data_IF_395748763113
#
_entry.id   IF_395748763113
#
_cell.length_a   1.000
_cell.length_b   1.000
_cell.length_c   1.000
_cell.angle_alpha   90.00
_cell.angle_beta   90.00
_cell.angle_gamma   90.00
#
_symmetry.space_group_name_H-M   'P 1'
#
loop_
_entity.id
_entity.type
_entity.pdbx_description
1 polymer ?
#
# COMPACT_ATOMS: atom_id res chain seq x y z
N UNK A 1 1.99 23.66 11.47
CA UNK A 1 3.45 23.37 12.00
C UNK A 1 4.01 22.27 11.36
N UNK A 2 3.49 21.38 10.80
CA UNK A 2 3.60 20.01 9.94
C UNK A 2 4.18 21.35 8.55
N UNK A 3 3.00 21.93 7.93
CA UNK A 3 3.45 22.03 6.34
C UNK A 3 4.71 23.11 6.41
N UNK A 4 4.83 24.36 7.46
CA UNK A 4 5.89 24.98 7.20
C UNK A 4 7.15 24.16 7.58
N UNK A 5 7.45 23.27 8.23
CA UNK A 5 8.32 22.11 8.02
C UNK A 5 8.94 21.49 6.78
N UNK A 6 7.62 21.27 5.94
CA UNK A 6 7.80 20.55 4.98
C UNK A 6 7.84 21.54 3.79
N UNK A 7 7.89 22.31 3.93
CA UNK A 7 8.16 23.67 3.00
C UNK A 7 9.55 24.00 3.21
N UNK A 8 10.03 24.47 3.73
CA UNK A 8 11.64 24.48 4.87
C UNK A 8 12.71 23.11 3.97
N UNK A 9 12.32 22.18 4.03
CA UNK A 9 12.38 20.97 3.29
C UNK A 9 13.16 21.28 1.95
N UNK A 10 11.92 21.42 1.30
CA UNK A 10 11.60 21.36 0.06
C UNK A 10 12.52 22.47 -0.37
N UNK A 11 12.99 24.15 0.44
CA UNK A 11 13.88 24.68 0.02
C UNK A 11 14.93 24.56 0.11
N UNK A 12 15.56 23.82 1.27
CA UNK A 12 16.68 23.60 1.76
C UNK A 12 17.74 22.79 0.63
N UNK A 13 16.91 21.82 -0.43
CA UNK A 13 17.31 21.21 -1.07
C UNK A 13 17.41 21.71 -2.55
N UNK A 14 16.49 22.43 -3.01
CA UNK A 14 16.51 23.48 -3.68
C UNK A 14 17.38 24.75 -4.42
N UNK A 15 17.58 25.39 -2.97
CA UNK A 15 18.60 26.38 -3.14
C UNK A 15 19.90 26.56 -2.39
N UNK A 16 20.22 25.78 -1.69
CA UNK A 16 21.75 25.12 -1.36
C UNK A 16 22.81 24.72 -2.00
N UNK A 17 22.12 23.66 -2.53
CA UNK A 17 22.79 22.67 -2.59
C UNK A 17 23.39 22.27 -4.34
N UNK A 18 21.92 22.72 -5.03
CA UNK A 18 21.93 21.97 -6.74
C UNK A 18 22.98 22.84 -7.29
N UNK A 19 22.94 24.16 -7.17
CA UNK A 19 24.48 24.87 -7.99
C UNK A 19 25.60 24.85 -7.51
N UNK A 20 26.17 24.06 -6.62
CA UNK A 20 27.36 23.89 -6.22
C UNK A 20 27.66 22.82 -6.36
N UNK A 21 27.28 21.96 -7.25
CA UNK A 21 27.67 20.31 -6.92
C UNK A 21 27.69 19.95 -8.57
N UNK A 22 28.75 19.41 -8.84
CA UNK A 22 29.26 18.97 -10.11
C UNK A 22 27.68 17.96 -10.89
N UNK A 23 27.19 17.93 -11.93
CA UNK A 23 26.12 17.24 -12.67
C UNK A 23 26.48 15.68 -12.84
N UNK A 24 27.40 15.11 -12.82
CA UNK A 24 28.01 14.14 -13.03
C UNK A 24 28.70 13.27 -12.06
N UNK A 25 28.52 14.13 -10.52
CA UNK A 25 28.81 13.44 -9.28
C UNK A 25 28.10 13.00 -9.20
N UNK A 26 28.21 11.83 -8.58
CA UNK A 26 27.09 10.94 -7.09
C UNK A 26 26.01 11.83 -6.67
N UNK A 27 26.59 12.91 -6.10
CA UNK A 27 25.83 13.82 -5.29
C UNK A 27 25.01 14.56 -6.40
N UNK A 28 25.68 14.91 -6.97
CA UNK A 28 24.71 15.97 -8.65
C UNK A 28 23.93 14.86 -9.15
N UNK A 29 23.77 13.32 -9.06
CA UNK A 29 22.62 12.15 -9.67
C UNK A 29 22.04 12.69 -8.56
N UNK A 30 22.08 12.02 -7.49
CA UNK A 30 21.14 11.93 -6.12
C UNK A 30 19.92 13.00 -6.30
N UNK A 31 20.85 14.55 -6.15
CA UNK A 31 20.05 15.98 -6.29
C UNK A 31 19.17 15.71 -7.64
N UNK A 32 19.07 15.67 -9.04
CA UNK A 32 19.04 15.43 -9.74
C UNK A 32 17.54 14.25 -9.93
N UNK A 33 17.85 13.45 -8.84
CA UNK A 33 16.86 12.13 -9.00
C UNK A 33 15.85 12.76 -7.87
N UNK A 34 16.68 13.48 -6.79
CA UNK A 34 15.51 14.34 -5.94
C UNK A 34 14.10 15.18 -6.63
N UNK A 35 14.87 16.13 -7.45
CA UNK A 35 14.43 17.59 -8.46
C UNK A 35 13.57 16.22 -8.95
N UNK A 36 13.59 15.43 -9.45
CA UNK A 36 12.64 14.54 -10.72
C UNK A 36 11.09 14.03 -9.52
N UNK A 37 11.87 14.31 -8.44
CA UNK A 37 10.48 13.16 -7.50
C UNK A 37 9.61 14.56 -6.72
N UNK A 38 10.13 15.60 -6.71
CA UNK A 38 9.89 17.09 -6.24
C UNK A 38 7.95 17.21 -6.34
N UNK A 39 7.66 17.18 -8.03
CA UNK A 39 6.52 17.26 -8.67
C UNK A 39 5.47 16.25 -7.97
N UNK A 40 6.34 14.99 -8.12
CA UNK A 40 5.16 14.20 -6.90
C UNK A 40 4.89 14.09 -5.70
N UNK A 41 5.93 15.19 -4.59
CA UNK A 41 5.36 15.37 -3.88
C UNK A 41 4.65 16.54 -3.22
N UNK A 42 4.28 17.31 -4.05
CA UNK A 42 3.07 18.36 -3.90
C UNK A 42 1.90 17.76 -3.32
N UNK A 43 1.47 16.86 -3.51
CA UNK A 43 0.45 16.54 -2.14
C UNK A 43 0.81 16.40 -0.98
N UNK A 44 1.69 16.10 -0.66
CA UNK A 44 2.74 16.12 0.53
C UNK A 44 2.75 17.23 1.08
N UNK A 45 2.75 18.68 0.86
CA UNK A 45 3.06 19.30 0.55
C UNK A 45 1.50 20.06 1.63
N UNK A 46 0.46 20.24 0.88
CA UNK A 46 -0.56 20.49 1.47
C UNK A 46 -1.42 19.72 1.83
N UNK A 47 -1.52 18.47 1.64
CA UNK A 47 -2.09 17.54 2.52
C UNK A 47 -1.46 16.90 3.86
N UNK A 48 -1.87 17.61 5.06
CA UNK A 48 -1.70 17.02 6.50
C UNK A 48 -2.01 15.45 6.76
N UNK A 49 -2.67 14.88 6.55
CA UNK A 49 -2.99 13.41 6.70
C UNK A 49 -1.95 12.34 5.80
N UNK A 50 -0.94 13.19 4.99
CA UNK A 50 -0.20 12.35 3.83
C UNK A 50 1.21 12.52 5.20
N UNK A 51 1.66 10.73 5.42
CA UNK A 51 3.08 10.90 6.10
C UNK A 51 4.39 10.51 5.35
N UNK A 52 5.48 11.21 6.09
CA UNK A 52 6.12 10.71 4.71
C UNK A 52 7.30 9.67 4.76
N UNK A 53 6.92 9.17 5.98
CA UNK A 53 7.23 7.31 5.88
C UNK A 53 6.22 6.10 5.61
N UNK A 54 6.67 5.22 4.96
CA UNK A 54 5.58 4.45 4.46
C UNK A 54 5.53 3.12 5.45
N UNK A 55 5.63 3.34 6.33
CA UNK A 55 5.64 2.44 7.44
C UNK A 55 4.58 1.82 7.77
N UNK A 56 3.10 2.13 7.56
CA UNK A 56 2.17 1.91 7.20
C UNK A 56 1.98 0.95 6.03
N UNK A 57 2.24 0.99 5.42
CA UNK A 57 1.91 -0.03 3.99
C UNK A 57 3.05 -1.17 4.50
N UNK A 58 4.53 -1.25 4.35
CA UNK A 58 5.08 -1.65 4.82
C UNK A 58 4.69 -2.90 6.26
N UNK A 59 4.23 -1.93 6.95
CA UNK A 59 3.72 -3.05 8.10
C UNK A 59 2.38 -4.02 7.44
N UNK A 60 1.66 -3.54 6.61
CA UNK A 60 0.81 -4.08 6.03
C UNK A 60 0.89 -5.53 4.84
N UNK A 61 2.31 -5.04 4.48
CA UNK A 61 2.85 -6.29 3.60
C UNK A 61 3.92 -7.25 4.69
N UNK A 62 3.95 -7.06 5.57
CA UNK A 62 5.34 -7.70 6.67
C UNK A 62 4.70 -9.01 6.60
N UNK A 63 3.54 -9.61 6.94
CA UNK A 63 3.19 -10.99 7.09
C UNK A 63 3.33 -11.78 5.66
N UNK A 64 3.15 -11.06 4.61
CA UNK A 64 3.13 -11.74 3.34
C UNK A 64 4.78 -12.06 3.40
N UNK A 65 5.89 -11.16 3.55
CA UNK A 65 7.31 -10.93 3.31
C UNK A 65 7.72 -12.30 4.47
N UNK A 66 6.94 -12.15 5.96
CA UNK A 66 7.63 -13.28 6.76
C UNK A 66 7.39 -14.34 5.94
N UNK A 67 6.56 -14.72 5.53
CA UNK A 67 5.69 -16.18 5.30
C UNK A 67 5.82 -16.66 3.60
N UNK A 68 6.95 -15.71 3.08
CA UNK A 68 7.87 -16.36 1.97
C UNK A 68 9.19 -16.70 1.98
N UNK A 69 9.70 -16.06 3.55
CA UNK A 69 10.78 -17.31 4.26
C UNK A 69 10.66 -18.89 4.21
N UNK A 70 9.24 -18.99 4.72
CA UNK A 70 8.53 -20.53 5.05
C UNK A 70 8.35 -21.18 3.98
N UNK A 71 7.54 -20.31 2.29
CA UNK A 71 7.20 -20.60 1.28
C UNK A 71 8.14 -20.04 0.24
N UNK A 72 8.84 -20.86 -0.05
CA UNK A 72 9.66 -20.52 -1.23
C UNK A 72 9.23 -20.28 -2.77
N UNK A 73 8.29 -20.93 -3.04
CA UNK A 73 7.47 -21.15 -4.64
C UNK A 73 6.03 -21.01 -4.30
N UNK A 74 5.33 -20.39 -4.91
CA UNK A 74 4.16 -20.67 -5.19
C UNK A 74 3.13 -21.91 -5.92
N UNK A 75 4.44 -22.48 -6.54
CA UNK A 75 3.65 -23.26 -7.50
C UNK A 75 4.21 -23.04 -9.44
N UNK A 76 3.07 -22.18 -9.63
CA UNK A 76 2.93 -21.46 -10.63
C UNK A 76 2.37 -20.35 -10.67
N UNK A 77 2.15 -19.56 -11.42
CA UNK A 77 1.56 -17.75 -11.47
C UNK A 77 0.08 -18.05 -10.99
N UNK A 78 -0.48 -18.86 -11.67
CA UNK A 78 -2.02 -19.00 -11.17
C UNK A 78 -2.19 -18.65 -9.58
N UNK A 79 -1.14 -20.08 -9.07
CA UNK A 79 -0.99 -20.03 -7.60
C UNK A 79 -1.02 -18.87 -7.10
N UNK A 80 0.36 -18.06 -7.59
CA UNK A 80 0.55 -16.52 -7.04
C UNK A 80 -0.28 -15.52 -7.21
N UNK A 81 -0.83 -15.71 -7.98
CA UNK A 81 -2.04 -14.57 -8.28
C UNK A 81 -3.34 -14.75 -7.35
N UNK A 82 -3.61 -16.64 -7.11
CA UNK A 82 -4.74 -16.90 -5.68
C UNK A 82 -4.48 -16.51 -4.51
N UNK A 83 -2.95 -16.72 -4.28
CA UNK A 83 -2.56 -15.91 -2.95
C UNK A 83 -2.47 -14.54 -2.88
N UNK A 84 -1.98 -13.72 -3.86
CA UNK A 84 -2.07 -12.69 -3.36
C UNK A 84 -3.48 -12.04 -3.39
N UNK A 85 -4.50 -12.79 -3.87
CA UNK A 85 -5.58 -12.04 -3.87
C UNK A 85 -6.75 -12.79 -2.40
N UNK A 86 -5.96 -13.66 -1.53
CA UNK A 86 -6.22 -14.38 -0.18
C UNK A 86 -5.55 -13.38 0.80
N UNK A 87 -3.78 -13.15 0.71
CA UNK A 87 -3.46 -12.31 1.09
C UNK A 87 -3.82 -10.85 1.40
N UNK A 88 -4.50 -10.34 0.32
CA UNK A 88 -4.87 -8.78 0.21
C UNK A 88 -6.34 -9.19 0.96
N UNK A 89 -7.13 -9.97 0.84
CA UNK A 89 -8.26 -10.01 1.58
C UNK A 89 -8.21 -10.27 3.40
N UNK A 90 -7.04 -11.13 3.66
CA UNK A 90 -6.61 -11.28 5.18
C UNK A 90 -6.17 -9.93 5.77
N UNK A 91 -5.03 -9.16 4.61
CA UNK A 91 -4.70 -7.73 5.30
C UNK A 91 -5.84 -6.97 5.27
N UNK A 92 -7.20 -6.95 4.17
CA UNK A 92 -8.00 -6.22 4.45
C UNK A 92 -8.72 -6.47 6.24
N UNK A 93 -9.07 -7.22 6.32
CA UNK A 93 -9.23 -8.10 7.73
C UNK A 93 -8.67 -7.29 9.28
N UNK A 94 -7.51 -7.28 8.82
CA UNK A 94 -6.52 -6.98 9.82
C UNK A 94 -6.70 -5.42 9.66
N UNK A 95 -6.56 -4.41 8.77
CA UNK A 95 -7.16 -3.06 8.25
C UNK A 95 -8.14 -2.65 9.14
N UNK A 96 -9.28 -3.78 8.90
CA UNK A 96 -10.40 -3.42 9.69
C UNK A 96 -10.72 -3.66 10.79
N UNK A 97 -9.91 -4.45 11.71
CA UNK A 97 -10.09 -5.07 12.66
C UNK A 97 -11.34 -6.10 12.47
N UNK A 98 -11.41 -6.73 11.56
CA UNK A 98 -11.72 -7.92 11.63
C UNK A 98 -11.11 -9.22 12.23
N UNK A 99 -11.78 -10.28 12.54
CA UNK A 99 -11.18 -11.43 12.68
C UNK A 99 -11.58 -12.29 11.60
N UNK A 100 -10.05 -12.43 10.80
CA UNK A 100 -10.37 -13.41 9.51
C UNK A 100 -10.30 -14.70 9.55
N UNK A 101 -10.78 -15.16 10.63
CA UNK A 101 -11.51 -17.13 10.63
C UNK A 101 -12.82 -16.78 10.70
N UNK A 102 -13.46 -15.70 11.54
CA UNK A 102 -15.00 -15.36 11.46
C UNK A 102 -15.24 -15.19 9.94
N UNK A 103 -14.92 -13.70 9.27
CA UNK A 103 -15.24 -13.60 8.16
C UNK A 103 -14.91 -14.63 7.18
N UNK A 104 -13.83 -15.63 6.83
CA UNK A 104 -13.43 -16.77 6.34
C UNK A 104 -14.59 -17.65 6.21
N UNK A 105 -14.89 -18.07 7.58
CA UNK A 105 -16.11 -18.66 7.63
C UNK A 105 -16.88 -18.54 6.94
N UNK A 106 -17.74 -17.29 7.41
CA UNK A 106 -18.81 -17.32 6.90
C UNK A 106 -18.97 -16.77 5.63
N UNK A 107 -18.04 -16.56 5.20
CA UNK A 107 -17.86 -16.14 3.25
C UNK A 107 -17.98 -17.38 2.89
N UNK A 108 -17.05 -18.30 2.97
CA UNK A 108 -16.81 -19.58 2.27
C UNK A 108 -17.85 -19.99 2.13
N UNK A 109 -18.97 -20.17 2.98
CA UNK A 109 -20.30 -20.84 2.24
C UNK A 109 -21.66 -19.65 1.77
N UNK A 110 -21.25 -18.50 1.17
CA UNK A 110 -22.13 -17.83 0.62
C UNK A 110 -22.21 -17.28 -0.69
N UNK A 111 -20.96 -17.64 -1.30
CA UNK A 111 -20.32 -17.77 -2.81
C UNK A 111 -21.68 -18.36 -3.89
N UNK A 112 -21.92 -19.26 -3.82
CA UNK A 112 -23.03 -19.92 -4.62
C UNK A 112 -24.00 -19.22 -4.55
N UNK A 113 -25.05 -18.11 -3.81
CA UNK A 113 -26.06 -17.62 -3.74
C UNK A 113 -25.63 -16.66 -4.68
N UNK A 114 -23.76 -16.13 -5.04
CA UNK A 114 -23.66 -14.35 -4.96
C UNK A 114 -23.41 -14.51 -6.52
N UNK A 115 -22.90 -15.72 -6.76
CA UNK A 115 -22.54 -15.80 -8.24
C UNK A 115 -23.74 -16.35 -9.39
N UNK A 116 -24.95 -16.59 -8.78
CA UNK A 116 -25.99 -17.35 -9.57
C UNK A 116 -26.65 -16.15 -10.61
N UNK A 117 -26.52 -16.21 -12.02
CA UNK A 117 -27.11 -15.34 -13.31
C UNK A 117 -28.13 -14.87 -12.50
N UNK A 118 -28.89 -13.43 -12.57
CA UNK A 118 -29.56 -13.50 -11.93
C UNK A 118 -29.69 -12.77 -10.39
N UNK A 119 -28.93 -13.16 -9.56
CA UNK A 119 -29.11 -12.96 -8.44
C UNK A 119 -28.84 -11.30 -8.16
N UNK A 120 -29.30 -10.89 -7.37
CA UNK A 120 -29.84 -9.30 -6.78
C UNK A 120 -28.61 -9.46 -5.85
N UNK A 121 -27.51 -10.11 -5.81
CA UNK A 121 -26.69 -9.69 -4.64
C UNK A 121 -25.81 -9.39 -5.35
N UNK A 122 -24.85 -8.12 -4.41
CA UNK A 122 -23.85 -7.41 -5.25
C UNK A 122 -22.65 -8.84 -4.70
N UNK A 123 -21.65 -9.25 -4.56
CA UNK A 123 -20.38 -9.34 -3.91
C UNK A 123 -19.66 -9.04 -3.32
N UNK A 124 -19.54 -7.56 -3.36
CA UNK A 124 -18.41 -6.33 -2.73
C UNK A 124 -19.61 -6.77 -1.08
N UNK A 125 -20.72 -6.96 -0.81
CA UNK A 125 -21.01 -7.07 0.64
C UNK A 125 -20.21 -7.99 1.69
N UNK A 126 -19.34 -8.90 0.54
CA UNK A 126 -18.39 -10.21 1.26
C UNK A 126 -17.18 -9.35 1.13
N UNK A 127 -16.51 -8.35 1.22
CA UNK A 127 -15.83 -7.92 1.53
C UNK A 127 -15.23 -7.60 2.96
N UNK A 128 -14.19 -7.51 2.99
CA UNK A 128 -13.95 -7.22 4.49
C UNK A 128 -14.20 -5.94 5.19
N UNK A 129 -14.61 -4.97 4.38
CA UNK A 129 -14.30 -3.70 4.79
C UNK A 129 -16.37 -2.89 4.82
N UNK A 130 -16.94 -3.71 4.30
CA UNK A 130 -18.16 -3.74 4.47
C UNK A 130 -19.04 -5.02 5.15
N UNK A 131 -18.03 -5.93 5.34
CA UNK A 131 -18.91 -7.47 6.02
C UNK A 131 -19.14 -6.84 7.53
N UNK A 132 -20.45 -7.15 7.83
CA UNK A 132 -21.52 -7.06 8.79
C UNK A 132 -21.85 -8.63 9.74
N UNK A 133 -21.29 -8.94 11.06
CA UNK A 133 -21.81 -10.16 11.38
C UNK A 133 -23.37 -9.99 11.69
#
# INVERSE_FOLDING_TARGET
LHVRSRRQRQMCIRDSTYPKVLKRSLMGKAIAYAYSLLPRMKPYLHDGRIFIDNNRCENALRPLVISRKNMLFCGNHEAAENTAIICSLLGSCKERGVNPREWLNDVIGKPPYYLVPKSDRDPRELLPDVWRK
#
